data_IF_796337170566
#
_entry.id   IF_796337170566
#
_cell.length_a   1.000
_cell.length_b   1.000
_cell.length_c   1.000
_cell.angle_alpha   90.00
_cell.angle_beta   90.00
_cell.angle_gamma   90.00
#
_symmetry.space_group_name_H-M   'P 1'
#
loop_
_entity.id
_entity.type
_entity.pdbx_description
1 polymer ?
#
# COMPACT_ATOMS: atom_id res chain seq x y z
N UNK A 1 -11.08 12.55 28.15
CA UNK A 1 -9.11 12.93 28.10
C UNK A 1 -8.83 12.97 26.68
N UNK A 2 -7.59 13.99 26.45
CA UNK A 2 -7.70 14.44 25.20
C UNK A 2 -6.19 13.81 25.01
N UNK A 3 -6.20 13.42 23.58
CA UNK A 3 -5.16 13.06 23.19
C UNK A 3 -4.21 13.13 23.37
N UNK A 4 -2.64 12.72 23.12
CA UNK A 4 -1.33 12.99 23.19
C UNK A 4 -0.81 13.86 22.42
N UNK A 5 -0.23 15.01 22.01
CA UNK A 5 0.45 15.63 20.97
C UNK A 5 0.71 15.28 19.90
N UNK A 6 1.30 14.43 20.08
CA UNK A 6 2.42 13.68 18.88
C UNK A 6 0.79 12.43 18.20
N UNK A 7 0.06 12.50 18.73
CA UNK A 7 -1.42 11.72 19.01
C UNK A 7 -1.95 12.66 17.55
N UNK A 8 -2.14 13.55 18.44
CA UNK A 8 -2.96 15.01 17.07
C UNK A 8 -1.82 15.39 16.11
N UNK A 9 -0.70 15.29 16.15
CA UNK A 9 0.50 15.76 15.17
C UNK A 9 0.33 14.78 14.23
N UNK A 10 0.00 13.18 14.19
CA UNK A 10 0.32 12.44 13.09
C UNK A 10 -1.11 12.34 12.49
N UNK A 11 -2.35 12.46 13.15
CA UNK A 11 -3.46 12.84 12.56
C UNK A 11 -3.70 14.10 12.05
N UNK A 12 -3.35 15.55 11.91
CA UNK A 12 -2.65 16.21 11.05
C UNK A 12 -2.07 16.68 9.97
N UNK A 13 -1.03 15.60 10.21
CA UNK A 13 -0.11 14.75 9.00
C UNK A 13 -0.94 14.18 8.01
N UNK A 14 -1.32 13.51 8.56
CA UNK A 14 -2.27 12.47 7.80
C UNK A 14 -3.69 12.50 6.39
N UNK A 15 -3.91 14.26 7.85
CA UNK A 15 -5.34 15.38 7.08
C UNK A 15 -4.62 15.59 5.93
N UNK A 16 -3.61 15.90 6.06
CA UNK A 16 -2.82 17.04 4.88
C UNK A 16 -2.43 16.05 3.78
N UNK A 17 -1.90 15.04 3.89
CA UNK A 17 -0.96 14.17 2.89
C UNK A 17 -2.32 13.37 2.00
N UNK A 18 -3.77 13.06 2.54
CA UNK A 18 -4.72 12.97 1.51
C UNK A 18 -5.20 13.64 0.94
N UNK A 19 -4.83 15.21 1.42
CA UNK A 19 -5.49 16.43 0.42
C UNK A 19 -4.19 16.57 -0.99
N UNK A 20 -2.99 16.53 -0.69
CA UNK A 20 -1.90 16.61 -1.82
C UNK A 20 -1.75 15.40 -3.07
N UNK A 21 -1.62 15.84 -3.76
CA UNK A 21 -1.66 14.74 -5.20
C UNK A 21 -0.30 13.93 -4.78
N UNK A 22 -0.79 12.71 -5.36
CA UNK A 22 -0.04 11.32 -5.02
C UNK A 22 1.42 11.81 -6.09
N UNK A 23 2.35 11.29 -5.27
CA UNK A 23 4.09 11.51 -6.02
C UNK A 23 4.32 13.04 -6.18
N UNK A 24 4.20 14.10 -5.59
CA UNK A 24 4.53 15.36 -5.09
C UNK A 24 5.43 15.25 -4.12
N UNK A 25 6.15 16.75 -4.21
CA UNK A 25 7.44 16.12 -3.56
C UNK A 25 6.71 16.52 -1.80
N UNK A 26 5.85 17.10 -1.75
CA UNK A 26 4.82 17.51 -0.74
C UNK A 26 3.99 16.16 -0.03
N UNK A 27 3.56 15.30 -1.14
CA UNK A 27 3.23 14.43 -0.02
C UNK A 27 4.28 13.78 0.11
N UNK A 28 5.57 13.15 -0.75
CA UNK A 28 6.44 12.23 -0.04
C UNK A 28 7.26 12.79 1.23
N UNK A 29 7.16 14.00 1.39
CA UNK A 29 7.41 14.57 3.16
C UNK A 29 6.77 14.55 3.86
N UNK A 30 5.31 14.35 3.65
CA UNK A 30 4.45 14.67 4.83
C UNK A 30 4.31 12.97 5.26
N UNK A 31 4.43 12.13 4.08
CA UNK A 31 4.11 10.27 4.23
C UNK A 31 5.50 10.03 4.88
N UNK A 32 6.92 10.81 4.71
CA UNK A 32 7.87 10.14 5.60
C UNK A 32 8.19 11.07 6.61
N UNK A 33 7.29 11.76 7.45
CA UNK A 33 7.01 12.67 8.65
C UNK A 33 5.88 11.44 9.23
N UNK A 34 5.01 11.05 8.67
CA UNK A 34 4.30 9.83 9.62
C UNK A 34 4.83 8.54 9.43
N UNK A 35 5.97 8.18 9.32
CA UNK A 35 6.67 6.83 8.84
C UNK A 35 7.87 7.32 9.95
N UNK A 36 8.35 8.33 10.41
CA UNK A 36 9.23 8.88 11.53
C UNK A 36 8.44 8.61 13.39
N UNK A 37 7.34 9.29 12.68
CA UNK A 37 6.56 9.37 13.94
C UNK A 37 6.22 8.45 14.44
N UNK A 38 5.48 7.03 13.86
CA UNK A 38 4.92 5.82 13.79
C UNK A 38 6.78 4.84 14.54
N UNK A 39 8.11 5.14 13.59
CA UNK A 39 9.27 4.18 14.22
C UNK A 39 9.83 4.67 15.15
N UNK A 40 9.52 6.03 15.61
CA UNK A 40 10.02 6.64 16.81
C UNK A 40 9.01 6.51 18.19
N UNK A 41 8.00 5.68 18.11
CA UNK A 41 6.86 5.52 18.79
C UNK A 41 6.44 4.15 19.32
N UNK A 42 6.80 3.42 18.07
CA UNK A 42 6.94 1.62 17.64
C UNK A 42 5.42 1.24 18.72
N UNK A 43 4.32 1.61 17.95
CA UNK A 43 3.16 1.41 18.34
C UNK A 43 2.77 -0.01 17.66
N UNK A 44 3.56 -0.16 16.35
CA UNK A 44 2.85 -1.11 15.77
C UNK A 44 4.39 -2.12 15.76
N UNK A 45 4.84 -3.05 16.33
CA UNK A 45 5.70 -4.13 16.13
C UNK A 45 5.56 -5.19 15.14
N UNK A 46 6.20 -5.28 14.00
CA UNK A 46 5.66 -6.50 12.71
C UNK A 46 7.25 -7.02 13.63
N UNK A 47 7.17 -8.56 12.98
CA UNK A 47 8.03 -9.49 13.17
C UNK A 47 8.42 -9.68 12.06
N UNK A 48 7.78 -9.56 10.92
CA UNK A 48 8.53 -9.64 9.17
C UNK A 48 7.29 -8.99 8.77
N UNK A 49 8.23 -8.69 7.64
CA UNK A 49 7.64 -8.09 6.07
C UNK A 49 7.55 -8.56 4.86
N UNK A 50 6.66 -7.97 3.96
CA UNK A 50 7.10 -8.60 2.45
C UNK A 50 6.78 -9.95 2.05
N UNK A 51 6.57 -10.90 3.36
CA UNK A 51 6.03 -11.78 3.14
C UNK A 51 5.08 -12.27 1.67
N UNK A 52 6.23 -13.49 1.01
CA UNK A 52 5.84 -13.41 -0.21
C UNK A 52 4.08 -14.31 -0.49
N UNK A 53 3.46 -13.95 -2.30
CA UNK A 53 2.30 -14.40 -2.28
C UNK A 53 2.79 -14.88 -3.54
N UNK A 54 1.90 -16.42 -3.61
CA UNK A 54 1.71 -16.91 -4.82
C UNK A 54 1.03 -17.18 -5.18
N UNK A 55 0.93 -16.72 -6.55
CA UNK A 55 0.07 -16.59 -7.39
C UNK A 55 0.18 -17.66 -8.43
N UNK A 56 -0.67 -18.13 -9.04
CA UNK A 56 -0.25 -19.73 -10.48
C UNK A 56 -1.28 -19.41 -11.42
N UNK A 57 -0.79 -19.17 -12.63
CA UNK A 57 -1.45 -18.46 -13.41
C UNK A 57 -1.16 -19.64 -14.77
N UNK A 58 -2.37 -20.26 -15.49
CA UNK A 58 -2.20 -21.29 -16.78
C UNK A 58 -1.75 -20.65 -18.12
N UNK A 59 -0.35 -20.75 -18.83
CA UNK A 59 0.52 -20.23 -19.69
C UNK A 59 -0.98 -20.06 -21.25
N UNK A 60 -1.90 -20.59 -21.23
CA UNK A 60 -3.05 -19.95 -21.78
C UNK A 60 -3.71 -18.94 -21.69
N UNK A 61 -3.37 -18.07 -20.57
CA UNK A 61 -3.86 -17.23 -19.57
C UNK A 61 -2.95 -15.87 -20.35
N UNK A 62 -3.61 -15.05 -21.09
CA UNK A 62 -2.66 -13.78 -21.22
C UNK A 62 -3.77 -12.85 -20.44
N UNK A 63 -2.95 -11.74 -20.68
CA UNK A 63 -3.15 -10.32 -19.96
C UNK A 63 -2.94 -10.29 -18.20
N UNK A 64 -3.05 -11.50 -17.52
CA UNK A 64 -2.84 -11.89 -16.35
C UNK A 64 -1.25 -10.95 -15.85
N UNK A 65 -1.18 -11.00 -14.78
CA UNK A 65 -0.06 -10.15 -13.74
C UNK A 65 0.86 -10.95 -13.65
N UNK A 66 2.26 -10.59 -13.99
CA UNK A 66 3.72 -11.12 -13.98
C UNK A 66 4.11 -11.15 -12.48
N UNK A 67 5.10 -11.62 -12.57
CA UNK A 67 5.75 -11.89 -10.70
C UNK A 67 6.23 -10.62 -10.22
N UNK A 68 6.52 -9.55 -10.95
CA UNK A 68 6.86 -8.13 -10.50
C UNK A 68 6.01 -7.34 -10.24
N UNK A 69 4.69 -7.84 -10.39
CA UNK A 69 3.16 -6.82 -9.41
C UNK A 69 2.86 -7.83 -8.67
N UNK A 70 1.69 -6.95 -7.64
CA UNK A 70 1.85 -6.89 -6.98
C UNK A 70 0.70 -8.15 -6.31
N UNK A 71 0.66 -8.97 -5.66
CA UNK A 71 -0.70 -9.50 -5.24
C UNK A 71 -0.94 -9.41 -3.58
N UNK A 72 -2.02 -9.15 -3.16
CA UNK A 72 -2.00 -8.28 -1.93
C UNK A 72 -3.80 -8.15 -1.63
N UNK A 73 -4.18 -8.74 -0.85
CA UNK A 73 -5.63 -8.67 -0.05
C UNK A 73 -6.10 -7.19 0.00
N UNK A 74 -5.07 -6.27 0.14
CA UNK A 74 -5.50 -4.81 0.63
C UNK A 74 -5.71 -4.48 -0.65
N UNK A 75 -5.07 -5.06 -1.92
CA UNK A 75 -6.19 -4.59 -3.05
C UNK A 75 -6.98 -5.01 -4.11
N UNK A 76 -7.92 -5.90 -2.81
CA UNK A 76 -8.46 -6.84 -3.75
C UNK A 76 -7.85 -7.76 -4.54
N UNK A 77 -7.41 -8.26 -3.92
CA UNK A 77 -5.89 -9.89 -5.13
C UNK A 77 -5.52 -8.93 -6.07
N UNK A 78 -6.10 -9.24 -7.44
CA UNK A 78 -5.61 -8.68 -8.52
C UNK A 78 -6.54 -8.05 -9.71
N UNK A 79 -7.48 -7.16 -8.73
CA UNK A 79 -8.67 -6.40 -9.17
C UNK A 79 -8.26 -4.71 -9.85
N UNK A 80 -6.61 -4.35 -9.66
CA UNK A 80 -6.06 -3.18 -10.40
C UNK A 80 -5.46 -3.85 -11.33
N UNK A 81 -5.58 -5.27 -11.75
CA UNK A 81 -4.83 -5.68 -13.20
C UNK A 81 -5.98 -5.72 -14.12
N UNK A 82 -7.42 -5.34 -13.90
CA UNK A 82 -8.64 -5.39 -15.02
C UNK A 82 -8.81 -7.07 -14.90
N UNK A 83 -9.03 -7.66 -14.55
CA UNK A 83 -9.14 -9.02 -14.42
C UNK A 83 -10.26 -9.81 -15.91
N UNK A 84 -11.27 -8.41 -16.00
CA UNK A 84 -12.08 -8.61 -17.21
C UNK A 84 -11.55 -8.59 -18.50
N UNK A 85 -10.40 -7.93 -18.75
CA UNK A 85 -9.39 -8.15 -19.55
C UNK A 85 -8.84 -9.47 -20.15
N UNK A 86 -8.24 -10.60 -19.16
CA UNK A 86 -7.87 -11.44 -19.55
C UNK A 86 -8.51 -12.45 -20.36
N UNK A 87 -7.37 -13.35 -20.98
CA UNK A 87 -8.18 -14.07 -22.20
C UNK A 87 -7.47 -15.50 -21.88
N UNK A 88 -8.07 -16.41 -22.70
CA UNK A 88 -7.58 -17.82 -22.65
C UNK A 88 -7.35 -17.89 -23.91
N UNK A 89 -6.11 -18.36 -24.40
CA UNK A 89 -5.90 -19.25 -25.70
C UNK A 89 -6.45 -20.62 -25.89
N UNK A 90 -7.16 -20.51 -27.07
CA UNK A 90 -8.32 -22.00 -27.47
C UNK A 90 -7.31 -22.96 -27.72
#
# INVERSE_FOLDING_TARGET
MEPPDIIKELWETSEAWRQIPNGTDEYLALGLKMLQINAENIWCIGTVGMVPRVGIVKNTVHNAPTKDQILSIEYDMWRNYLIDHWWIEG
#
